data_IF_344943619470
#
_entry.id   IF_344943619470
#
_cell.length_a   1.000
_cell.length_b   1.000
_cell.length_c   1.000
_cell.angle_alpha   90.00
_cell.angle_beta   90.00
_cell.angle_gamma   90.00
#
_symmetry.space_group_name_H-M   'P 1'
#
loop_
_entity.id
_entity.type
_entity.pdbx_description
1 polymer ?
#
# COMPACT_ATOMS: atom_id res chain seq x y z
N UNK A 1 -7.22 16.53 -22.66
CA UNK A 1 -6.74 15.23 -23.56
C UNK A 1 -6.29 14.27 -22.86
N UNK A 2 -6.55 13.37 -22.38
CA UNK A 2 -6.27 12.38 -21.57
C UNK A 2 -4.82 11.98 -21.95
N UNK A 3 -3.32 12.15 -21.23
CA UNK A 3 -2.32 11.35 -21.81
C UNK A 3 -2.69 10.23 -21.54
N UNK A 4 -2.63 9.31 -22.65
CA UNK A 4 -2.50 7.88 -23.05
C UNK A 4 -1.45 7.10 -22.22
N UNK A 5 -1.41 6.71 -21.31
CA UNK A 5 -0.06 6.06 -20.60
C UNK A 5 0.41 5.08 -21.42
N UNK A 6 1.63 5.40 -21.91
CA UNK A 6 2.15 4.36 -22.90
C UNK A 6 2.53 3.20 -22.09
N UNK A 7 2.43 1.72 -22.58
CA UNK A 7 2.91 0.80 -21.25
C UNK A 7 4.21 0.28 -22.17
N UNK A 8 5.36 1.72 -21.61
CA UNK A 8 6.79 1.52 -21.78
C UNK A 8 7.83 0.93 -20.71
N UNK A 9 7.21 0.86 -19.60
CA UNK A 9 7.41 0.53 -18.40
C UNK A 9 7.98 -1.10 -18.89
N UNK A 10 9.17 -1.47 -18.34
CA UNK A 10 9.23 -3.29 -18.96
C UNK A 10 9.51 -3.54 -16.92
N UNK A 11 9.24 -5.15 -16.85
CA UNK A 11 9.79 -6.11 -15.75
C UNK A 11 10.19 -7.10 -16.26
N UNK A 12 11.43 -7.12 -15.86
CA UNK A 12 12.63 -8.75 -16.91
C UNK A 12 12.54 -9.65 -15.32
N UNK A 13 11.74 -10.84 -15.57
CA UNK A 13 12.10 -11.76 -14.45
C UNK A 13 12.57 -13.23 -15.25
N UNK A 14 13.38 -13.74 -14.52
CA UNK A 14 13.84 -15.09 -15.13
C UNK A 14 13.37 -16.03 -14.04
N UNK A 15 12.69 -17.44 -14.88
CA UNK A 15 11.52 -18.41 -14.24
C UNK A 15 12.39 -19.91 -15.10
N UNK A 16 11.84 -20.81 -14.23
CA UNK A 16 12.50 -22.21 -14.35
C UNK A 16 11.61 -22.46 -15.74
N UNK A 17 11.97 -23.23 -16.28
CA UNK A 17 10.80 -24.33 -17.31
C UNK A 17 9.28 -24.66 -16.37
N UNK A 18 9.62 -25.10 -15.43
CA UNK A 18 8.13 -25.51 -14.52
C UNK A 18 7.40 -24.44 -14.24
N UNK A 19 8.18 -23.14 -13.76
CA UNK A 19 6.88 -21.76 -13.14
C UNK A 19 6.73 -21.43 -14.63
N UNK A 20 7.26 -21.46 -15.60
CA UNK A 20 6.61 -20.73 -17.13
C UNK A 20 5.55 -21.43 -17.60
N UNK A 21 5.43 -22.82 -17.56
CA UNK A 21 4.57 -23.69 -17.60
C UNK A 21 2.82 -23.67 -17.20
N UNK A 22 3.34 -23.40 -15.68
CA UNK A 22 2.71 -23.23 -14.60
C UNK A 22 1.60 -22.51 -15.14
N UNK A 23 2.09 -21.24 -15.35
CA UNK A 23 2.05 -19.70 -15.32
C UNK A 23 0.85 -19.62 -16.39
N UNK A 24 1.52 -20.53 -17.80
CA UNK A 24 1.16 -20.13 -18.86
C UNK A 24 -0.33 -21.08 -18.72
N UNK A 25 -0.31 -22.24 -18.08
CA UNK A 25 -1.43 -23.08 -17.58
C UNK A 25 -2.58 -22.41 -16.70
N UNK A 26 -2.41 -21.12 -16.01
CA UNK A 26 -3.17 -20.32 -15.08
C UNK A 26 -3.47 -19.20 -15.86
N UNK A 27 -2.47 -18.79 -16.98
CA UNK A 27 -3.65 -17.57 -17.94
C UNK A 27 -4.36 -18.36 -19.19
N UNK A 28 -3.85 -19.43 -19.85
CA UNK A 28 -4.71 -20.17 -20.76
C UNK A 28 -6.34 -20.65 -19.60
N UNK A 29 -6.64 -21.03 -18.35
CA UNK A 29 -7.57 -21.35 -17.84
C UNK A 29 -8.47 -19.68 -17.67
N UNK A 30 -7.93 -18.66 -17.67
CA UNK A 30 -8.87 -17.91 -17.56
C UNK A 30 -8.80 -16.63 -18.93
N UNK A 31 -8.57 -17.70 -20.15
CA UNK A 31 -8.62 -16.75 -21.06
C UNK A 31 -7.97 -15.90 -21.52
N UNK A 32 -6.73 -15.46 -20.98
CA UNK A 32 -5.61 -14.20 -20.57
C UNK A 32 -4.68 -14.59 -21.57
N UNK A 33 -3.32 -13.70 -22.16
CA UNK A 33 -2.26 -13.87 -22.46
C UNK A 33 -1.73 -13.99 -21.18
N UNK A 34 -0.64 -15.22 -21.09
CA UNK A 34 0.62 -14.81 -20.23
C UNK A 34 1.62 -13.74 -19.85
N UNK A 35 1.73 -12.78 -20.39
CA UNK A 35 1.70 -11.14 -19.94
C UNK A 35 1.28 -10.61 -19.50
N UNK A 36 -0.39 -10.74 -20.12
CA UNK A 36 -1.41 -10.19 -18.80
C UNK A 36 -1.85 -10.67 -17.48
N UNK A 37 -1.76 -11.97 -17.25
CA UNK A 37 -1.65 -12.75 -16.38
C UNK A 37 -1.13 -12.50 -15.35
N UNK A 38 0.44 -12.16 -16.22
CA UNK A 38 1.44 -11.97 -14.87
C UNK A 38 1.31 -10.24 -14.76
N UNK A 39 1.22 -9.23 -15.44
CA UNK A 39 1.22 -8.29 -15.02
C UNK A 39 -0.60 -7.85 -13.99
N UNK A 40 -1.48 -8.67 -14.07
CA UNK A 40 -2.26 -8.55 -13.15
C UNK A 40 -2.05 -9.22 -11.77
N UNK A 41 -1.61 -10.46 -11.56
CA UNK A 41 -0.96 -11.25 -10.78
C UNK A 41 -0.37 -10.36 -9.73
N UNK A 42 0.75 -9.34 -10.28
CA UNK A 42 1.45 -8.67 -9.91
C UNK A 42 0.60 -7.27 -8.94
N UNK A 43 0.26 -6.88 -10.16
CA UNK A 43 -0.89 -5.63 -9.30
C UNK A 43 -1.38 -6.06 -8.00
N UNK A 44 -2.36 -7.55 -8.56
CA UNK A 44 -3.22 -8.00 -7.13
C UNK A 44 -2.12 -7.98 -5.88
N UNK A 45 -0.90 -8.25 -6.02
CA UNK A 45 -0.13 -8.58 -4.84
C UNK A 45 0.55 -7.17 -4.50
N UNK A 46 1.10 -6.27 -5.15
CA UNK A 46 1.58 -4.98 -4.84
C UNK A 46 0.27 -4.43 -4.25
N UNK A 47 -1.06 -4.32 -4.32
CA UNK A 47 -2.06 -3.62 -3.81
C UNK A 47 -2.23 -4.30 -2.33
N UNK A 48 -2.07 -5.45 -2.50
CA UNK A 48 -2.33 -6.07 -1.18
C UNK A 48 -1.65 -5.77 -0.04
N UNK A 49 0.01 -5.88 -0.59
CA UNK A 49 1.18 -5.20 -0.05
C UNK A 49 1.14 -3.64 0.88
N UNK A 50 0.27 -3.03 -0.13
CA UNK A 50 0.35 -1.57 -0.01
C UNK A 50 -0.44 -1.39 0.91
N UNK A 51 -1.97 -2.26 1.35
CA UNK A 51 -2.96 -2.00 1.56
C UNK A 51 -2.73 -2.67 3.06
N UNK A 52 -2.31 -3.52 3.18
CA UNK A 52 -1.48 -4.13 4.45
C UNK A 52 -1.15 -3.00 5.48
N UNK A 53 0.16 -2.44 4.71
CA UNK A 53 0.79 -1.73 5.84
C UNK A 53 0.30 -0.23 5.81
N UNK A 54 -1.04 0.03 5.40
CA UNK A 54 -1.74 0.91 5.89
C UNK A 54 -2.66 0.82 6.57
N UNK A 55 -3.06 -0.42 6.67
CA UNK A 55 -4.40 -0.75 7.73
C UNK A 55 -3.12 -0.92 9.70
N UNK A 56 -4.23 0.32 10.36
CA UNK A 56 -4.23 0.35 11.84
C UNK A 56 -5.08 -0.63 12.22
N UNK A 57 -4.43 -2.18 12.46
CA UNK A 57 -5.37 -2.79 13.64
C UNK A 57 -5.49 -2.67 15.08
N UNK A 58 -7.01 -2.22 14.94
CA UNK A 58 -7.81 -1.90 16.80
C UNK A 58 -7.92 -3.28 17.22
N UNK A 59 -7.80 -3.45 18.47
CA UNK A 59 -8.53 -4.11 18.85
C UNK A 59 -10.00 -3.44 19.57
N UNK A 60 -11.22 -3.67 19.67
CA UNK A 60 -12.60 -3.07 20.03
C UNK A 60 -12.22 -2.15 21.15
N UNK A 61 -11.58 -2.47 22.16
CA UNK A 61 -11.12 -1.42 23.18
C UNK A 61 -10.12 0.01 22.76
N UNK A 62 -9.03 0.39 22.05
CA UNK A 62 -8.18 0.34 20.99
C UNK A 62 -8.89 1.31 20.54
N UNK A 63 -10.06 1.23 19.78
CA UNK A 63 -10.92 1.71 18.34
C UNK A 63 -11.80 2.27 18.83
N UNK A 64 -12.70 2.36 20.10
CA UNK A 64 -13.43 3.15 21.17
C UNK A 64 -12.53 4.36 21.87
N UNK A 65 -11.31 3.87 22.17
CA UNK A 65 -10.55 5.03 23.19
C UNK A 65 -9.92 6.13 21.42
N UNK A 66 -9.53 5.82 20.33
CA UNK A 66 -9.47 6.04 19.47
C UNK A 66 -10.60 7.02 18.71
N UNK A 67 -11.66 6.48 18.51
CA UNK A 67 -12.97 7.64 18.50
C UNK A 67 -13.34 8.41 19.73
N UNK A 68 -13.06 7.92 20.64
CA UNK A 68 -13.15 9.37 21.88
C UNK A 68 -11.94 10.34 21.70
N UNK A 69 -11.06 9.86 21.44
CA UNK A 69 -9.77 10.94 21.19
C UNK A 69 -10.41 11.63 20.07
N UNK A 70 -11.18 11.32 18.92
CA UNK A 70 -11.10 12.02 17.65
C UNK A 70 -12.33 13.31 18.06
N UNK A 71 -13.56 12.45 19.17
CA UNK A 71 -14.43 13.21 19.33
C UNK A 71 -14.56 14.30 20.22
N UNK A 72 -13.60 14.00 21.41
CA UNK A 72 -12.92 15.03 22.23
C UNK A 72 -12.35 15.94 22.13
N UNK A 73 -11.32 16.00 20.80
CA UNK A 73 -10.56 17.04 20.61
C UNK A 73 -9.29 17.36 21.53
N UNK A 74 -9.07 16.39 22.62
CA UNK A 74 -8.25 17.09 23.93
C UNK A 74 -7.19 17.19 23.29
N UNK A 75 -6.80 18.72 24.56
CA UNK A 75 -5.86 19.46 24.69
C UNK A 75 -4.48 18.99 24.80
N UNK A 76 -3.67 19.73 24.01
CA UNK A 76 -2.05 19.23 24.24
C UNK A 76 -1.86 19.24 25.50
N UNK A 77 -1.16 18.39 26.14
CA UNK A 77 -0.60 18.34 27.41
C UNK A 77 0.60 18.94 27.15
N UNK A 78 1.32 20.04 28.65
CA UNK A 78 2.58 20.73 28.29
C UNK A 78 4.09 19.63 27.75
N UNK A 79 4.28 18.51 28.26
CA UNK A 79 4.99 18.19 27.34
C UNK A 79 4.84 17.72 25.68
N UNK A 80 3.38 17.67 24.92
CA UNK A 80 3.19 17.80 23.36
C UNK A 80 3.55 19.05 22.56
N UNK A 81 2.91 20.02 23.82
CA UNK A 81 3.47 21.89 23.77
C UNK A 81 4.89 21.61 23.17
N UNK A 82 5.69 21.64 24.47
CA UNK A 82 7.21 21.59 24.48
C UNK A 82 8.06 21.14 23.25
N UNK A 83 7.02 20.10 23.19
CA UNK A 83 7.68 18.92 21.65
C UNK A 83 7.29 19.44 20.60
N UNK A 84 6.28 20.08 20.29
CA UNK A 84 5.59 21.17 19.14
C UNK A 84 7.12 22.76 19.24
N UNK A 85 7.20 23.12 20.07
CA UNK A 85 8.31 24.08 20.09
C UNK A 85 9.21 23.73 19.73
N UNK A 86 10.02 22.34 20.38
CA UNK A 86 11.51 22.02 19.86
C UNK A 86 11.41 21.67 18.60
N UNK A 87 10.25 20.77 18.03
CA UNK A 87 10.46 20.57 16.64
C UNK A 87 10.19 21.97 15.67
N UNK A 88 9.59 23.07 16.11
CA UNK A 88 9.66 24.41 14.90
C UNK A 88 10.77 25.20 14.92
N UNK A 89 11.98 25.16 16.42
CA UNK A 89 13.25 25.35 16.35
C UNK A 89 13.92 24.57 15.44
N UNK A 90 13.86 23.52 15.04
CA UNK A 90 14.80 22.43 14.44
C UNK A 90 14.71 22.61 12.77
N UNK A 91 13.11 22.85 12.78
CA UNK A 91 12.13 22.92 11.14
C UNK A 91 12.69 24.05 10.66
N UNK A 92 12.77 25.07 11.18
CA UNK A 92 13.18 26.47 10.53
C UNK A 92 12.21 26.92 10.09
N UNK A 93 11.00 27.44 10.33
CA UNK A 93 10.45 28.32 9.50
C UNK A 93 11.15 29.91 9.65
#
# INVERSE_FOLDING_TARGET
>A
MALKDKKEERIDARLTAEAKQQIDHAAALQGRSTSDFMVQAALKEASQVIEQQRIIRLTVEEGVALAELMISEPNANEASVAAMRRHKEIMGS
#
